data_IF_167739007305
#
_entry.id   IF_167739007305
#
_cell.length_a   1.000
_cell.length_b   1.000
_cell.length_c   1.000
_cell.angle_alpha   90.00
_cell.angle_beta   90.00
_cell.angle_gamma   90.00
#
_symmetry.space_group_name_H-M   'P 1'
#
loop_
_entity.id
_entity.type
_entity.pdbx_description
1 polymer ?
#
# COMPACT_ATOMS: atom_id res chain seq x y z
N UNK A 1 -2.82 -17.94 -2.19
CA UNK A 1 -3.17 -17.76 -0.77
C UNK A 1 -2.65 -16.81 0.30
N UNK A 2 -1.39 -16.55 0.03
CA UNK A 2 -0.73 -15.37 0.63
C UNK A 2 -1.12 -13.74 0.24
N UNK A 3 -1.22 -13.93 -1.25
CA UNK A 3 -2.00 -12.50 -1.74
C UNK A 3 -3.62 -12.73 -1.40
N UNK A 4 -4.55 -13.29 -1.30
CA UNK A 4 -5.79 -13.16 -1.17
C UNK A 4 -6.04 -12.76 0.85
N UNK A 5 -4.81 -13.48 1.46
CA UNK A 5 -5.08 -13.29 2.66
C UNK A 5 -4.92 -12.06 3.42
N UNK A 6 -3.65 -11.51 2.84
CA UNK A 6 -2.74 -10.91 3.22
C UNK A 6 -3.20 -9.15 2.54
N UNK A 7 -3.71 -9.60 1.38
CA UNK A 7 -4.87 -8.03 0.59
C UNK A 7 -5.63 -7.12 1.67
N UNK A 8 -6.36 -8.54 2.54
CA UNK A 8 -7.46 -8.03 3.30
C UNK A 8 -7.10 -7.30 4.43
N UNK A 9 -6.26 -7.24 5.02
CA UNK A 9 -6.17 -5.57 6.24
C UNK A 9 -5.81 -4.82 5.31
N UNK A 10 -5.14 -4.91 4.48
CA UNK A 10 -4.18 -3.29 3.69
C UNK A 10 -5.96 -2.78 3.30
N UNK A 11 -6.45 -3.58 2.70
CA UNK A 11 -7.83 -3.10 2.04
C UNK A 11 -9.15 -2.66 3.09
N UNK A 12 -8.93 -3.18 4.49
CA UNK A 12 -9.15 -2.87 5.95
C UNK A 12 -8.81 -1.61 6.07
N UNK A 13 -7.42 -1.29 6.34
CA UNK A 13 -6.96 0.30 6.72
C UNK A 13 -7.31 1.39 5.78
N UNK A 14 -7.79 0.91 4.32
CA UNK A 14 -7.93 1.65 3.46
C UNK A 14 -9.58 2.56 3.83
N UNK A 15 -10.17 1.47 4.01
CA UNK A 15 -11.48 1.54 4.05
C UNK A 15 -11.86 2.42 5.86
N UNK A 16 -10.92 2.30 6.56
CA UNK A 16 -10.93 2.92 7.65
C UNK A 16 -10.45 4.63 7.33
N UNK A 17 -9.20 4.49 6.81
CA UNK A 17 -8.64 5.95 6.42
C UNK A 17 -10.01 6.76 5.64
N UNK A 18 -10.73 6.13 4.75
CA UNK A 18 -11.39 7.27 4.02
C UNK A 18 -12.74 7.35 4.43
N UNK A 19 -12.89 6.86 5.26
CA UNK A 19 -14.48 6.53 6.24
C UNK A 19 -14.15 7.29 7.22
N UNK A 20 -13.04 7.82 8.33
CA UNK A 20 -12.49 8.82 9.28
C UNK A 20 -12.96 9.47 8.44
N UNK A 21 -12.25 10.03 7.45
CA UNK A 21 -11.94 11.23 6.73
C UNK A 21 -13.46 11.83 6.42
N UNK A 22 -14.60 11.04 5.37
CA UNK A 22 -15.99 10.89 5.90
C UNK A 22 -16.47 11.33 6.53
N UNK A 23 -16.52 10.46 7.23
CA UNK A 23 -17.74 10.92 8.93
C UNK A 23 -16.88 12.37 9.30
N UNK A 24 -16.17 12.59 9.46
CA UNK A 24 -15.62 13.78 9.71
C UNK A 24 -16.22 15.19 8.37
N UNK A 25 -16.14 14.84 7.64
CA UNK A 25 -16.41 16.22 6.09
C UNK A 25 -17.98 16.06 6.38
N UNK A 26 -18.45 14.95 6.05
CA UNK A 26 -20.26 15.12 6.15
C UNK A 26 -20.87 14.72 7.66
N UNK A 27 -20.25 14.67 8.88
CA UNK A 27 -20.81 14.23 9.79
C UNK A 27 -21.56 12.78 9.88
N UNK A 28 -21.28 11.74 9.38
CA UNK A 28 -21.82 10.69 8.72
C UNK A 28 -21.06 9.71 10.09
N UNK A 29 -22.10 8.73 10.98
CA UNK A 29 -21.40 7.84 11.49
C UNK A 29 -20.43 6.96 11.15
N UNK A 30 -19.15 6.12 11.29
CA UNK A 30 -17.89 5.55 11.28
C UNK A 30 -18.73 4.25 10.18
N UNK A 31 -19.51 3.65 11.14
CA UNK A 31 -19.54 2.49 9.75
C UNK A 31 -20.68 2.54 9.07
N UNK A 32 -21.45 3.53 9.02
CA UNK A 32 -22.28 4.26 7.70
C UNK A 32 -21.25 4.22 6.68
N UNK A 33 -20.90 5.23 6.83
CA UNK A 33 -18.96 5.27 6.09
C UNK A 33 -18.53 4.68 5.14
N UNK A 34 -17.65 3.19 6.10
CA UNK A 34 -17.49 1.94 5.58
C UNK A 34 -18.30 1.29 4.47
N UNK A 35 -19.67 0.59 5.28
CA UNK A 35 -20.36 0.21 4.22
C UNK A 35 -20.68 1.12 2.87
N UNK A 36 -20.85 2.41 2.61
CA UNK A 36 -21.23 3.40 1.99
C UNK A 36 -20.25 3.45 0.68
N UNK A 37 -18.64 3.12 1.29
CA UNK A 37 -17.72 2.80 0.47
C UNK A 37 -17.09 1.54 0.13
N UNK A 38 -17.89 0.67 0.86
CA UNK A 38 -17.77 -0.86 -0.21
C UNK A 38 -18.67 -1.06 -1.06
N UNK A 39 -19.91 -0.45 -0.78
CA UNK A 39 -20.85 -0.59 -2.26
C UNK A 39 -20.36 0.31 -3.45
N UNK A 40 -19.68 0.93 -3.15
CA UNK A 40 -19.36 2.31 -3.69
C UNK A 40 -17.91 1.00 -4.86
N UNK A 41 -17.26 0.98 -3.70
CA UNK A 41 -16.36 0.30 -4.37
C UNK A 41 -16.75 -0.93 -5.04
N UNK A 42 -17.50 -1.84 -4.74
CA UNK A 42 -18.11 -3.19 -5.24
C UNK A 42 -18.77 -2.52 -6.71
N UNK A 43 -19.81 -1.61 -6.76
CA UNK A 43 -20.14 -1.28 -8.05
C UNK A 43 -19.06 -0.79 -8.82
N UNK A 44 -18.33 -0.07 -8.58
CA UNK A 44 -17.00 0.67 -9.43
C UNK A 44 -16.28 -0.48 -9.90
N UNK A 45 -16.14 -1.44 -9.40
CA UNK A 45 -14.70 -2.15 -9.79
C UNK A 45 -15.51 -3.53 -10.21
N UNK A 46 -17.06 -4.39 -10.09
CA UNK A 46 -17.72 -5.31 -10.56
C UNK A 46 -18.33 -4.17 -12.22
N UNK A 47 -18.56 -3.99 -12.46
CA UNK A 47 -19.04 -2.65 -13.70
C UNK A 47 -17.82 -1.96 -14.49
N UNK A 48 -16.93 -1.28 -13.60
CA UNK A 48 -16.15 -0.19 -14.58
C UNK A 48 -14.56 -1.10 -15.05
N UNK A 49 -14.53 -2.59 -14.93
CA UNK A 49 -13.12 -3.32 -15.22
C UNK A 49 -11.88 -2.59 -15.66
N UNK A 50 -10.59 -3.19 -16.23
CA UNK A 50 -9.26 -2.45 -15.95
C UNK A 50 -9.06 -0.95 -16.31
N UNK A 51 -9.89 -1.57 -18.13
CA UNK A 51 -9.49 -0.08 -18.66
C UNK A 51 -9.98 0.80 -18.02
N UNK A 52 -11.76 1.06 -17.52
CA UNK A 52 -12.22 1.98 -16.94
C UNK A 52 -11.48 2.38 -15.74
N UNK A 53 -10.88 1.80 -14.55
CA UNK A 53 -9.85 2.40 -13.56
C UNK A 53 -8.41 3.07 -14.22
N UNK A 54 -7.85 2.03 -15.02
CA UNK A 54 -6.52 2.87 -15.75
C UNK A 54 -6.93 4.58 -15.89
N UNK A 55 -7.87 4.81 -16.74
CA UNK A 55 -8.30 6.00 -16.94
C UNK A 55 -8.91 7.08 -15.90
N UNK A 56 -9.53 6.61 -14.44
CA UNK A 56 -10.05 7.12 -13.69
C UNK A 56 -8.70 7.71 -12.79
N UNK A 57 -7.78 6.36 -12.66
CA UNK A 57 -6.39 6.26 -11.96
C UNK A 57 -5.77 7.39 -12.91
N UNK A 58 -5.57 8.23 -13.74
CA UNK A 58 -4.81 9.08 -14.48
C UNK A 58 -5.35 10.57 -13.77
N UNK A 59 -6.53 10.59 -14.43
CA UNK A 59 -7.57 12.25 -13.74
C UNK A 59 -6.86 12.07 -12.57
N UNK A 60 -7.69 11.27 -11.68
CA UNK A 60 -7.05 10.96 -10.06
C UNK A 60 -5.96 11.73 -9.70
N UNK A 61 -4.97 11.66 -10.39
CA UNK A 61 -3.46 11.47 -10.21
C UNK A 61 -3.47 13.04 -10.41
N UNK A 62 -3.99 13.48 -11.13
CA UNK A 62 -3.47 14.78 -11.61
C UNK A 62 -4.29 15.54 -10.25
N UNK A 63 -5.47 15.30 -9.88
CA UNK A 63 -6.05 15.79 -8.64
C UNK A 63 -5.18 15.56 -7.44
N UNK A 64 -4.64 14.46 -7.06
CA UNK A 64 -3.51 14.60 -5.99
C UNK A 64 -2.44 15.08 -5.29
N UNK A 65 -1.62 15.70 -7.49
CA UNK A 65 -0.89 16.28 -7.17
C UNK A 65 -1.34 17.60 -6.50
N UNK A 66 -2.29 18.26 -7.39
CA UNK A 66 -2.78 19.83 -7.45
C UNK A 66 -2.90 19.76 -5.22
N UNK A 67 -3.90 18.80 -4.80
CA UNK A 67 -4.73 18.79 -4.16
C UNK A 67 -3.26 18.75 -2.59
N UNK A 68 -1.99 17.79 -2.52
CA UNK A 68 -1.38 17.94 -1.50
C UNK A 68 -0.70 19.17 -1.58
N UNK A 69 -0.50 19.76 -2.36
CA UNK A 69 0.21 21.14 -2.43
C UNK A 69 -0.38 22.21 -1.97
N UNK A 70 -1.76 22.14 -2.41
CA UNK A 70 -2.71 22.98 -1.91
C UNK A 70 -3.31 22.98 -0.48
N UNK A 71 -2.83 21.70 0.27
CA UNK A 71 -3.49 21.40 1.66
C UNK A 71 -2.52 21.58 2.50
N UNK A 72 -1.21 21.29 2.41
CA UNK A 72 0.11 21.88 2.72
C UNK A 72 0.36 22.90 3.06
N UNK A 73 -0.17 23.73 1.96
CA UNK A 73 0.20 25.51 1.71
C UNK A 73 -0.86 26.17 2.88
N UNK A 74 -2.18 25.26 2.58
CA UNK A 74 -3.04 25.59 3.48
C UNK A 74 -2.87 25.77 5.28
N UNK A 75 -2.66 24.40 5.59
CA UNK A 75 -2.36 23.99 6.94
C UNK A 75 -1.10 24.61 7.61
N UNK A 76 -0.22 24.87 6.90
CA UNK A 76 0.70 25.54 6.98
C UNK A 76 0.96 27.23 7.58
N UNK A 77 0.04 27.91 6.34
CA UNK A 77 -0.62 29.03 6.64
C UNK A 77 -1.30 29.20 7.83
N UNK A 78 -2.25 28.13 8.46
CA UNK A 78 -2.54 28.23 9.49
C UNK A 78 -1.96 28.08 11.03
N UNK A 79 -0.59 27.29 10.92
CA UNK A 79 0.03 27.26 11.69
C UNK A 79 1.63 29.08 12.11
N UNK A 80 1.07 29.83 10.84
CA UNK A 80 1.99 31.10 10.96
C UNK A 80 3.11 30.65 10.00
N UNK A 81 2.75 29.48 8.64
CA UNK A 81 3.86 29.33 7.90
C UNK A 81 4.92 28.29 8.41
N UNK A 82 5.80 28.05 7.30
CA UNK A 82 6.56 26.74 7.76
C UNK A 82 7.89 26.87 9.02
N UNK A 83 8.08 28.03 8.79
CA UNK A 83 9.39 28.25 9.89
C UNK A 83 9.00 27.83 11.25
N UNK A 84 7.61 29.00 11.64
CA UNK A 84 7.10 29.21 12.71
C UNK A 84 6.19 27.65 13.27
N UNK A 85 5.49 26.42 11.96
CA UNK A 85 5.12 25.17 12.13
C UNK A 85 6.55 24.80 12.98
N UNK A 86 7.61 24.67 12.61
CA UNK A 86 9.00 23.84 12.57
C UNK A 86 9.42 24.53 14.34
N UNK A 87 9.15 25.70 14.78
CA UNK A 87 9.61 26.42 15.60
C UNK A 87 9.03 25.59 16.36
N UNK A 88 7.41 25.92 16.60
CA UNK A 88 6.75 25.02 17.60
C UNK A 88 6.52 23.83 17.87
N UNK A 89 6.84 23.00 16.92
CA UNK A 89 7.39 21.46 16.78
C UNK A 89 8.95 20.94 17.67
N UNK A 90 9.43 21.83 17.43
CA UNK A 90 10.97 22.32 18.25
C UNK A 90 10.80 22.36 19.77
N UNK A 91 9.99 22.66 20.04
CA UNK A 91 9.66 22.85 21.59
C UNK A 91 8.56 21.97 22.26
N UNK A 92 8.16 21.11 21.36
CA UNK A 92 7.41 19.95 21.93
C UNK A 92 8.14 19.03 22.56
N UNK A 93 7.92 18.67 24.10
CA UNK A 93 8.95 17.81 24.59
C UNK A 93 8.89 16.05 23.81
N UNK A 94 9.77 15.63 23.50
CA UNK A 94 9.33 13.86 23.07
C UNK A 94 8.38 12.85 24.15
N UNK A 95 7.34 12.43 23.77
CA UNK A 95 7.01 11.83 24.41
C UNK A 95 7.41 10.01 24.05
N UNK A 96 8.00 10.05 23.29
CA UNK A 96 9.26 8.57 22.40
C UNK A 96 10.15 8.26 23.37
N UNK A 97 9.89 7.14 23.77
CA UNK A 97 10.75 6.35 25.25
C UNK A 97 11.91 6.76 25.20
N UNK A 98 12.68 6.18 23.52
CA UNK A 98 14.59 6.27 23.34
C UNK A 98 14.56 8.33 23.84
N UNK A 99 13.94 8.86 23.51
CA UNK A 99 14.01 10.33 23.55
C UNK A 99 13.13 11.03 24.36
N UNK A 100 12.63 10.66 24.99
CA UNK A 100 11.54 11.04 25.95
C UNK A 100 12.10 12.16 27.08
N UNK A 101 11.63 13.51 26.69
CA UNK A 101 11.55 14.82 27.63
C UNK A 101 12.45 15.94 26.58
N UNK A 102 13.31 15.16 25.86
CA UNK A 102 14.18 16.13 24.98
C UNK A 102 13.29 16.94 23.86
N UNK A 103 13.42 18.06 23.88
CA UNK A 103 12.88 19.01 22.83
C UNK A 103 13.63 18.86 21.92
N UNK A 104 13.10 19.27 20.46
CA UNK A 104 13.37 19.68 19.44
C UNK A 104 13.52 17.97 18.67
N UNK A 105 13.02 16.71 19.00
CA UNK A 105 13.83 15.41 18.92
C UNK A 105 12.36 15.09 17.81
N UNK A 106 11.44 15.74 17.39
CA UNK A 106 10.40 15.77 16.53
C UNK A 106 10.76 16.57 14.99
N UNK A 107 12.21 17.60 15.18
CA UNK A 107 12.58 18.52 13.95
C UNK A 107 13.91 17.70 13.96
N UNK A 108 14.50 16.85 14.45
CA UNK A 108 15.39 16.04 13.83
C UNK A 108 15.83 15.13 12.64
N UNK A 109 16.75 15.05 12.12
CA UNK A 109 16.87 14.54 11.02
C UNK A 109 16.11 12.98 11.07
N UNK A 110 17.19 12.52 12.36
CA UNK A 110 16.69 11.03 12.76
C UNK A 110 15.54 10.91 13.33
N UNK A 111 14.25 11.64 13.28
CA UNK A 111 13.61 11.90 14.52
C UNK A 111 13.34 11.04 15.77
N UNK A 112 12.31 11.25 16.73
CA UNK A 112 12.21 10.68 17.83
C UNK A 112 12.89 9.49 18.07
N UNK A 113 12.63 8.55 17.22
CA UNK A 113 12.52 7.03 17.31
C UNK A 113 13.53 6.23 16.15
N UNK A 114 14.92 6.63 15.51
CA UNK A 114 15.53 6.50 14.73
C UNK A 114 15.23 4.63 13.70
N UNK A 115 15.60 3.79 14.93
CA UNK A 115 14.73 2.58 14.15
C UNK A 115 13.82 2.37 14.00
N UNK A 116 12.78 2.99 14.49
CA UNK A 116 11.32 2.81 14.02
C UNK A 116 11.07 3.63 12.77
N UNK A 117 11.89 4.77 12.56
CA UNK A 117 12.10 5.32 11.24
C UNK A 117 12.70 4.76 10.09
N UNK A 118 13.82 3.98 10.43
CA UNK A 118 14.21 3.05 9.51
C UNK A 118 13.38 1.95 9.44
N UNK A 119 12.75 1.56 10.43
CA UNK A 119 11.65 0.31 9.70
C UNK A 119 10.44 0.75 8.88
N UNK A 120 9.94 1.92 8.89
CA UNK A 120 9.03 2.57 8.26
C UNK A 120 9.93 2.93 6.85
N UNK A 121 10.89 3.35 6.95
CA UNK A 121 11.27 4.06 5.33
C UNK A 121 12.25 2.66 4.60
N UNK A 122 12.31 1.75 5.33
CA UNK A 122 12.71 0.24 4.50
C UNK A 122 10.63 -0.02 4.04
N UNK A 123 10.18 -0.13 5.22
CA UNK A 123 9.02 -0.82 4.47
C UNK A 123 8.13 -0.40 3.69
N UNK A 124 7.98 0.92 3.22
CA UNK A 124 7.74 1.58 2.64
C UNK A 124 8.13 2.07 1.14
N UNK A 125 9.91 1.86 1.63
CA UNK A 125 10.25 1.59 -0.21
C UNK A 125 10.73 0.89 -1.05
N UNK A 126 10.75 -0.39 0.10
CA UNK A 126 11.25 -1.76 -0.75
C UNK A 126 9.88 -2.58 -0.77
N UNK A 127 8.94 -2.45 -0.36
CA UNK A 127 7.12 -3.16 -0.15
C UNK A 127 6.96 -2.29 -1.47
N UNK A 128 6.38 -1.84 -1.89
CA UNK A 128 6.24 -1.59 -3.27
C UNK A 128 6.56 -2.34 -4.13
N UNK A 129 7.81 -2.78 -4.37
CA UNK A 129 8.38 -3.52 -5.14
C UNK A 129 8.02 -5.33 -5.36
N UNK A 130 7.62 -5.67 -3.85
CA UNK A 130 7.29 -7.18 -3.44
C UNK A 130 5.46 -6.84 -3.54
N UNK A 131 5.01 -6.01 -3.83
CA UNK A 131 3.85 -6.02 -3.70
C UNK A 131 2.89 -6.40 -4.92
N UNK A 132 1.99 -7.58 -5.54
CA UNK A 132 1.47 -8.29 -6.30
C UNK A 132 0.86 -7.35 -7.24
N UNK A 133 0.07 -6.45 -6.72
CA UNK A 133 -0.81 -5.73 -7.71
C UNK A 133 0.08 -4.48 -8.27
N UNK A 134 1.33 -4.20 -7.73
CA UNK A 134 2.15 -3.70 -8.51
C UNK A 134 2.60 -3.91 -9.60
N UNK A 135 3.35 -5.48 -9.36
CA UNK A 135 3.68 -6.12 -10.65
C UNK A 135 2.67 -6.24 -11.39
N UNK A 136 1.41 -6.42 -11.24
CA UNK A 136 0.95 -6.52 -12.31
C UNK A 136 0.30 -5.60 -13.47
N UNK A 137 0.73 -4.24 -13.10
CA UNK A 137 0.76 -2.87 -14.19
C UNK A 137 2.07 -3.08 -14.71
N UNK A 138 2.76 -3.77 -15.01
CA UNK A 138 3.96 -3.94 -15.32
C UNK A 138 3.64 -4.56 -16.92
N UNK A 139 3.36 -5.66 -17.20
CA UNK A 139 2.53 -6.54 -17.89
C UNK A 139 1.07 -5.34 -18.96
N UNK A 140 0.98 -4.40 -18.77
CA UNK A 140 -0.23 -4.23 -19.43
C UNK A 140 1.00 -3.01 -19.90
N UNK A 141 2.26 -2.14 -20.03
CA UNK A 141 2.89 -1.54 -20.69
C UNK A 141 3.65 -1.96 -22.06
N UNK A 142 3.27 -0.91 -23.29
CA UNK A 142 3.35 -1.22 -24.14
C UNK A 142 4.51 -1.54 -25.03
N UNK A 143 5.90 -0.58 -24.04
CA UNK A 143 7.15 -0.65 -25.20
C UNK A 143 8.35 0.09 -23.87
N UNK A 144 9.34 -0.35 -24.15
CA UNK A 144 10.65 0.54 -23.38
C UNK A 144 10.49 1.95 -23.02
N UNK A 145 10.14 2.91 -23.94
CA UNK A 145 10.02 3.99 -24.50
C UNK A 145 9.01 4.34 -23.39
N UNK A 146 7.91 3.72 -23.48
CA UNK A 146 6.73 4.09 -21.94
C UNK A 146 7.12 3.71 -20.77
N UNK A 147 7.94 2.47 -20.28
CA UNK A 147 8.72 2.25 -18.85
C UNK A 147 9.61 3.81 -18.48
N UNK A 148 10.68 3.97 -19.48
CA UNK A 148 11.41 5.64 -19.01
C UNK A 148 10.27 6.39 -18.51
N UNK A 149 9.34 7.09 -19.60
CA UNK A 149 8.75 8.04 -19.12
C UNK A 149 7.41 7.82 -18.22
N UNK A 150 7.20 6.75 -18.10
CA UNK A 150 6.70 6.20 -16.78
C UNK A 150 7.53 6.43 -15.55
N UNK A 151 8.41 5.76 -15.94
CA UNK A 151 9.21 5.98 -14.65
C UNK A 151 9.72 7.46 -14.20
N UNK A 152 9.90 8.20 -15.18
CA UNK A 152 9.73 9.68 -14.53
C UNK A 152 8.61 10.31 -14.12
N UNK A 153 7.68 9.90 -14.73
CA UNK A 153 6.38 10.84 -14.02
C UNK A 153 5.91 10.08 -12.74
N UNK A 154 6.12 8.88 -12.61
CA UNK A 154 6.02 8.16 -11.30
C UNK A 154 6.84 8.61 -10.33
N UNK A 155 8.08 8.59 -10.34
CA UNK A 155 9.32 9.44 -9.49
C UNK A 155 8.81 10.87 -9.28
N UNK A 156 8.26 11.83 -10.15
CA UNK A 156 8.13 13.03 -9.73
C UNK A 156 6.59 13.06 -9.14
N UNK A 157 5.74 11.97 -9.17
CA UNK A 157 4.41 12.12 -8.55
C UNK A 157 4.64 10.90 -6.94
N UNK A 158 6.04 10.63 -6.81
CA UNK A 158 5.79 9.99 -5.81
C UNK A 158 6.98 10.85 -5.16
N UNK A 159 8.06 11.75 -5.31
CA UNK A 159 8.32 12.95 -4.38
C UNK A 159 6.99 13.86 -4.05
N UNK A 160 6.24 14.50 -5.09
CA UNK A 160 5.16 15.50 -4.62
C UNK A 160 4.26 15.07 -3.82
N UNK A 161 3.63 13.87 -3.86
CA UNK A 161 2.48 13.26 -3.34
C UNK A 161 2.44 12.32 -2.25
N UNK A 162 3.13 10.98 -2.36
CA UNK A 162 3.83 10.57 -1.26
C UNK A 162 4.68 11.67 -0.14
N UNK A 163 5.95 12.36 -0.40
CA UNK A 163 6.82 12.89 0.37
C UNK A 163 5.80 14.10 0.62
N UNK A 164 5.08 14.45 0.40
CA UNK A 164 4.00 15.45 0.71
C UNK A 164 2.99 15.04 1.55
N UNK A 165 2.86 14.12 1.70
CA UNK A 165 1.66 13.00 2.75
C UNK A 165 2.43 13.11 4.30
N UNK A 166 3.82 12.10 3.41
CA UNK A 166 4.94 12.13 4.70
C UNK A 166 4.95 13.61 5.62
N UNK A 167 5.33 14.70 4.59
CA UNK A 167 5.89 15.43 5.29
C UNK A 167 4.64 16.63 6.11
N UNK A 168 3.60 16.66 5.34
CA UNK A 168 2.26 16.96 6.41
C UNK A 168 1.73 15.96 7.29
N UNK A 169 1.77 15.02 7.36
CA UNK A 169 1.99 14.21 8.76
C UNK A 169 2.69 14.32 9.82
N UNK A 170 3.93 15.29 9.36
CA UNK A 170 5.09 15.39 10.69
C UNK A 170 4.64 16.61 11.17
N UNK A 171 3.56 17.38 11.00
CA UNK A 171 2.98 18.69 11.65
C UNK A 171 1.72 18.22 12.51
N UNK A 172 1.26 16.56 12.31
CA UNK A 172 0.05 16.72 12.90
C UNK A 172 -0.12 16.27 14.42
N UNK A 173 1.47 16.47 15.12
CA UNK A 173 1.37 17.28 16.79
C UNK A 173 1.77 18.21 17.15
N UNK A 174 1.00 19.19 15.96
CA UNK A 174 0.52 20.47 16.35
C UNK A 174 -1.14 21.10 16.77
N UNK A 175 -1.47 19.54 16.36
CA UNK A 175 -3.30 19.44 16.07
C UNK A 175 -3.44 18.13 17.60
N UNK A 176 -3.47 19.11 18.89
CA UNK A 176 -4.32 18.40 20.32
C UNK A 176 -5.30 19.00 20.30
N UNK A 177 -5.76 17.69 20.89
CA UNK A 177 -7.69 18.23 20.61
C UNK A 177 -8.03 16.62 21.58
N UNK A 178 -9.23 16.77 22.27
CA UNK A 178 -10.10 15.89 23.00
C UNK A 178 -10.15 14.71 22.17
N UNK A 179 -10.74 15.28 20.66
CA UNK A 179 -11.50 14.51 19.23
C UNK A 179 -10.35 13.19 19.24
N UNK A 180 -8.67 13.72 19.07
CA UNK A 180 -8.13 12.59 19.10
C UNK A 180 -7.83 11.60 20.21
N UNK A 181 -8.55 11.47 21.08
CA UNK A 181 -8.08 10.48 21.72
C UNK A 181 -9.88 9.30 22.28
N UNK A 182 -9.40 8.58 22.32
CA UNK A 182 -10.36 7.53 22.86
C UNK A 182 -11.34 7.61 24.50
N UNK A 183 -11.71 7.01 24.70
CA UNK A 183 -12.43 7.17 25.82
C UNK A 183 -11.99 6.10 27.12
N UNK A 184 -10.57 5.29 26.56
CA UNK A 184 -9.16 4.95 27.64
C UNK A 184 -8.23 6.29 27.74
N UNK A 185 -8.46 7.58 27.13
CA UNK A 185 -7.52 8.46 27.19
C UNK A 185 -6.23 8.01 26.19
N UNK A 186 -6.32 7.17 25.53
CA UNK A 186 -5.48 6.66 24.58
C UNK A 186 -5.53 7.46 22.86
N UNK A 187 -4.42 7.67 22.38
CA UNK A 187 -4.54 8.55 21.28
C UNK A 187 -5.07 7.81 20.09
N UNK A 188 -5.78 8.13 19.38
CA UNK A 188 -6.62 7.61 17.86
C UNK A 188 -5.65 8.09 16.67
N UNK A 189 -4.87 8.00 16.08
CA UNK A 189 -3.58 8.23 15.79
C UNK A 189 -4.30 8.51 14.05
N UNK A 190 -5.47 7.30 13.58
CA UNK A 190 -5.98 7.59 12.78
C UNK A 190 -6.77 8.61 12.72
N UNK A 191 -7.09 9.49 13.98
CA UNK A 191 -8.26 10.80 13.78
C UNK A 191 -7.37 12.00 13.93
N UNK A 192 -5.75 11.96 14.13
CA UNK A 192 -5.20 13.20 14.10
C UNK A 192 -5.60 13.76 12.82
N UNK A 193 -5.23 12.93 11.53
CA UNK A 193 -5.19 14.00 9.98
C UNK A 193 -6.32 14.25 10.05
N UNK A 194 -8.25 13.85 9.77
CA UNK A 194 -9.16 14.26 9.96
C UNK A 194 -9.35 15.07 10.55
N UNK A 195 -8.77 15.63 12.00
CA UNK A 195 -8.83 17.01 12.56
C UNK A 195 -8.11 17.67 12.40
N UNK A 196 -6.92 17.49 12.05
CA UNK A 196 -5.84 18.64 11.73
C UNK A 196 -6.40 19.49 10.15
N UNK A 197 -7.01 18.51 9.31
CA UNK A 197 -8.06 18.88 7.80
C UNK A 197 -9.10 19.78 8.03
N UNK A 198 -10.36 19.20 9.29
CA UNK A 198 -11.23 19.87 9.70
C UNK A 198 -11.19 21.62 9.91
N UNK A 199 -9.81 22.07 10.38
CA UNK A 199 -9.52 23.36 10.76
C UNK A 199 -9.59 23.99 9.02
N UNK A 200 -9.41 23.74 8.21
CA UNK A 200 -9.53 23.95 7.04
C UNK A 200 -11.24 24.56 6.34
N UNK A 201 -10.78 25.81 5.13
CA UNK A 201 -12.05 26.39 4.88
C UNK A 201 -12.71 25.24 4.11
N UNK A 202 -13.68 25.23 3.85
CA UNK A 202 -14.64 24.09 3.50
C UNK A 202 -14.87 23.73 1.90
N UNK A 203 -13.72 24.45 0.67
CA UNK A 203 -13.71 24.44 -0.81
C UNK A 203 -12.74 23.88 -0.25
N UNK A 204 -11.43 23.42 0.83
CA UNK A 204 -10.32 23.30 1.09
C UNK A 204 -10.70 21.72 1.25
N UNK A 205 -11.77 22.03 1.97
CA UNK A 205 -12.36 20.04 2.79
C UNK A 205 -12.61 19.20 2.02
N UNK A 206 -13.52 19.81 0.87
CA UNK A 206 -13.88 19.46 -0.55
C UNK A 206 -13.12 18.95 -1.30
N UNK A 207 -11.61 19.88 -1.62
CA UNK A 207 -10.47 19.28 -2.32
C UNK A 207 -10.06 17.98 -1.60
N UNK A 208 -9.55 18.06 0.07
CA UNK A 208 -9.31 16.81 0.11
C UNK A 208 -10.11 15.83 0.20
N UNK A 209 -11.63 15.81 0.50
CA UNK A 209 -12.12 14.87 0.33
C UNK A 209 -12.03 14.07 -1.54
N UNK A 210 -12.04 14.79 -2.33
CA UNK A 210 -11.84 14.30 -3.56
C UNK A 210 -10.85 13.44 -3.72
N UNK A 211 -9.73 14.29 -3.14
CA UNK A 211 -8.27 13.81 -3.14
C UNK A 211 -8.24 12.19 -2.69
N UNK A 212 -8.53 12.11 -1.52
CA UNK A 212 -8.21 11.16 -0.49
C UNK A 212 -9.60 9.80 -1.05
N UNK A 213 -10.77 10.39 -1.78
CA UNK A 213 -11.55 9.33 -2.32
C UNK A 213 -10.71 8.76 -3.50
N UNK A 214 -9.75 9.61 -4.51
CA UNK A 214 -9.25 9.55 -5.68
C UNK A 214 -8.41 8.38 -5.54
N UNK A 215 -7.62 8.44 -4.41
CA UNK A 215 -6.64 8.01 -3.96
C UNK A 215 -6.93 6.49 -3.39
N UNK A 216 -7.65 6.33 -2.43
CA UNK A 216 -8.61 5.48 -2.26
C UNK A 216 -8.71 4.51 -3.35
N UNK A 217 -9.98 4.90 -4.04
CA UNK A 217 -10.57 4.23 -4.90
C UNK A 217 -9.30 3.61 -5.65
N UNK A 218 -8.36 4.23 -6.18
CA UNK A 218 -7.48 3.63 -7.09
C UNK A 218 -6.57 2.27 -6.64
N UNK A 219 -6.56 2.86 -4.79
CA UNK A 219 -6.17 1.53 -4.82
C UNK A 219 -7.01 0.51 -4.27
N UNK A 220 -8.01 0.93 -4.03
CA UNK A 220 -9.36 -0.40 -3.32
C UNK A 220 -9.51 -1.08 -4.46
N UNK A 221 -9.50 -0.50 -6.13
CA UNK A 221 -9.92 -1.69 -6.68
C UNK A 221 -8.54 -2.57 -7.50
N UNK A 222 -7.23 -1.73 -7.54
CA UNK A 222 -5.96 -2.32 -7.19
C UNK A 222 -6.01 -4.07 -6.94
N UNK A 223 -6.54 -3.46 -5.50
CA UNK A 223 -6.34 -4.34 -4.74
C UNK A 223 -7.36 -5.77 -4.73
N UNK A 224 -8.63 -5.29 -4.87
CA UNK A 224 -9.58 -6.05 -5.00
C UNK A 224 -9.50 -6.51 -6.29
N UNK A 225 -9.25 -6.33 -7.48
CA UNK A 225 -9.05 -7.14 -8.89
C UNK A 225 -7.62 -8.22 -8.57
N UNK A 226 -6.44 -7.19 -7.97
CA UNK A 226 -5.47 -8.53 -7.62
C UNK A 226 -5.43 -10.02 -6.99
N UNK A 227 -6.53 -9.50 -5.57
CA UNK A 227 -7.16 -10.63 -4.31
C UNK A 227 -7.58 -11.54 -5.15
N UNK A 228 -8.95 -11.32 -6.18
CA UNK A 228 -9.84 -11.73 -6.82
C UNK A 228 -9.10 -13.02 -8.30
N UNK A 229 -8.13 -11.81 -9.02
CA UNK A 229 -7.98 -12.45 -9.71
C UNK A 229 -6.84 -13.79 -9.78
N UNK A 230 -6.15 -13.38 -8.59
CA UNK A 230 -4.92 -14.84 -8.40
C UNK A 230 -6.01 -15.45 -7.79
N UNK A 231 -6.79 -15.79 -6.99
CA UNK A 231 -7.48 -16.35 -6.30
C UNK A 231 -8.35 -17.60 -7.60
N UNK A 232 -9.07 -16.71 -8.54
CA UNK A 232 -9.60 -17.26 -9.47
C UNK A 232 -8.86 -17.81 -10.35
N UNK A 233 -7.77 -17.11 -11.11
CA UNK A 233 -7.23 -17.42 -12.33
C UNK A 233 -6.08 -18.78 -12.08
N UNK A 234 -5.01 -18.20 -11.13
CA UNK A 234 -3.66 -18.98 -10.53
C UNK A 234 -4.25 -20.17 -9.47
N UNK A 235 -5.14 -19.75 -8.79
CA UNK A 235 -5.50 -21.16 -7.95
C UNK A 235 -6.30 -22.03 -8.27
N UNK A 236 -7.86 -21.29 -8.67
CA UNK A 236 -9.12 -22.14 -8.73
C UNK A 236 -9.36 -23.00 -10.66
N UNK A 237 -8.79 -21.75 -11.16
CA UNK A 237 -8.65 -22.37 -12.29
C UNK A 237 -7.66 -23.53 -13.06
N UNK A 238 -6.08 -23.18 -12.36
CA UNK A 238 -5.36 -24.13 -13.06
C UNK A 238 -5.16 -24.81 -12.09
N UNK A 239 -5.55 -25.38 -10.79
CA UNK A 239 -5.22 -26.49 -9.70
C UNK A 239 -6.84 -27.02 -9.37
N UNK A 240 -7.77 -26.35 -8.95
CA UNK A 240 -9.30 -27.12 -9.13
C UNK A 240 -10.03 -27.18 -10.24
N UNK A 241 -9.69 -26.45 -10.86
CA UNK A 241 -11.27 -26.13 -11.97
C UNK A 241 -10.43 -26.25 -13.63
N UNK A 242 -9.09 -26.96 -14.41
CA UNK A 242 -8.96 -26.50 -15.27
C UNK A 242 -9.61 -26.65 -16.08
N UNK A 243 -10.60 -26.85 -16.38
CA UNK A 243 -11.83 -26.51 -17.54
C UNK A 243 -13.04 -25.00 -17.27
N UNK A 244 -12.36 -24.47 -16.45
CA UNK A 244 -13.57 -23.70 -16.32
C UNK A 244 -13.76 -22.18 -17.70
N UNK A 245 -14.96 -22.24 -17.86
CA UNK A 245 -15.37 -21.63 -19.42
C UNK A 245 -14.80 -20.37 -18.83
N UNK A 246 -14.79 -19.12 -19.95
CA UNK A 246 -14.59 -17.87 -19.81
C UNK A 246 -15.82 -17.01 -18.32
N UNK A 247 -16.72 -17.21 -19.12
CA UNK A 247 -18.29 -16.84 -18.34
C UNK A 247 -18.38 -16.92 -16.89
N UNK A 248 -17.56 -18.51 -16.59
CA UNK A 248 -17.63 -19.03 -15.08
C UNK A 248 -16.64 -18.30 -14.45
N UNK A 249 -15.44 -17.93 -15.40
CA UNK A 249 -14.05 -17.14 -14.66
C UNK A 249 -14.91 -16.37 -14.22
N UNK A 250 -15.74 -15.11 -14.81
CA UNK A 250 -16.06 -14.06 -14.52
C UNK A 250 -16.99 -14.10 -13.19
N UNK A 251 -17.46 -14.81 -13.34
CA UNK A 251 -18.45 -15.10 -12.72
C UNK A 251 -18.06 -15.33 -10.72
N UNK A 252 -17.00 -16.52 -11.25
CA UNK A 252 -16.31 -16.47 -10.06
C UNK A 252 -15.45 -15.47 -9.31
N UNK A 253 -14.76 -14.85 -10.05
CA UNK A 253 -14.04 -13.65 -10.33
C UNK A 253 -14.83 -12.76 -9.55
N UNK A 254 -16.27 -12.40 -9.59
CA UNK A 254 -17.12 -11.16 -9.02
C UNK A 254 -17.59 -11.61 -8.12
N UNK A 255 -17.90 -13.10 -7.82
CA UNK A 255 -18.23 -13.45 -6.07
C UNK A 255 -16.85 -13.34 -5.34
N UNK A 256 -15.71 -13.63 -5.76
CA UNK A 256 -14.31 -13.44 -5.21
C UNK A 256 -14.80 -11.84 -4.64
N UNK A 257 -14.99 -10.71 -5.57
CA UNK A 257 -14.85 -9.37 -5.20
C UNK A 257 -15.55 -9.74 -3.94
N UNK A 258 -17.21 -9.50 -4.20
CA UNK A 258 -17.91 -9.39 -3.13
C UNK A 258 -17.38 -10.45 -1.89
N UNK A 259 -17.11 -11.45 -2.09
CA UNK A 259 -16.51 -12.20 -0.59
C UNK A 259 -15.11 -11.43 -0.15
N UNK A 260 -14.06 -10.58 -0.69
CA UNK A 260 -13.08 -10.43 -0.09
C UNK A 260 -13.36 -8.93 0.44
N UNK A 261 -14.53 -8.11 -0.13
CA UNK A 261 -14.68 -6.79 0.27
C UNK A 261 -15.32 -7.22 1.18
N UNK A 262 -16.25 -7.90 1.60
CA UNK A 262 -17.12 -7.92 2.93
C UNK A 262 -16.30 -8.47 4.11
N UNK A 263 -15.03 -9.54 3.43
CA UNK A 263 -13.82 -9.71 4.62
C UNK A 263 -13.10 -8.57 5.08
N UNK A 264 -13.28 -7.52 4.23
CA UNK A 264 -12.25 -5.88 4.36
C UNK A 264 -12.85 -5.01 5.59
N UNK A 265 -14.52 -5.36 5.20
CA UNK A 265 -15.49 -4.49 5.56
C UNK A 265 -15.77 -5.00 6.93
N UNK A 266 -15.53 -6.12 7.48
CA UNK A 266 -16.01 -6.91 8.51
C UNK A 266 -14.19 -6.30 9.88
N UNK A 267 -13.21 -6.36 8.78
CA UNK A 267 -12.26 -5.83 9.55
C UNK A 267 -12.25 -4.79 9.80
N UNK A 268 -12.27 -3.66 8.84
CA UNK A 268 -12.87 -2.05 8.95
C UNK A 268 -13.48 -1.69 10.13
N UNK A 269 -14.48 -2.40 10.42
CA UNK A 269 -15.94 -2.11 10.79
C UNK A 269 -14.66 -2.00 12.83
N UNK A 270 -13.50 -3.28 12.99
CA UNK A 270 -13.36 -2.77 14.02
C UNK A 270 -12.26 -3.65 14.01
N UNK A 271 -10.86 -2.70 13.59
CA UNK A 271 -9.51 -2.40 13.23
C UNK A 271 -9.03 -3.00 14.66
N UNK A 272 -8.04 -3.95 14.58
CA UNK A 272 -7.47 -4.48 15.40
C UNK A 272 -6.01 -3.57 15.91
N UNK A 273 -5.63 -2.50 15.11
CA UNK A 273 -4.88 -2.10 14.81
C UNK A 273 -4.87 -0.63 14.15
N UNK A 274 -4.47 0.23 14.27
CA UNK A 274 -4.40 1.59 13.37
C UNK A 274 -3.85 1.84 11.63
N UNK A 275 -3.81 2.13 10.61
CA UNK A 275 -4.02 1.98 9.16
C UNK A 275 -2.61 1.46 8.93
N UNK A 276 -1.86 2.43 9.68
CA UNK A 276 0.32 2.18 9.06
C UNK A 276 0.07 0.44 10.33
N UNK A 277 -0.13 0.19 11.05
CA UNK A 277 0.44 -0.94 11.69
C UNK A 277 -0.47 -2.15 10.84
N UNK A 278 -1.54 -1.78 10.32
CA UNK A 278 -2.25 -3.27 9.57
C UNK A 278 -1.82 -2.99 8.14
N UNK A 279 -1.23 -1.83 7.50
CA UNK A 279 -0.49 -1.70 6.40
C UNK A 279 0.86 -2.24 7.03
N UNK A 280 1.62 -2.63 7.44
CA UNK A 280 2.76 -3.22 8.50
C UNK A 280 2.81 -4.98 8.33
N UNK A 281 1.29 -5.27 8.88
CA UNK A 281 1.13 -6.55 8.85
C UNK A 281 0.66 -7.12 7.49
N UNK A 282 0.00 -6.59 6.62
CA UNK A 282 -0.09 -6.70 4.98
C UNK A 282 1.47 -6.66 4.29
N UNK A 283 1.87 -5.55 4.56
CA UNK A 283 2.88 -5.62 3.41
C UNK A 283 4.74 -6.30 3.69
N UNK A 284 4.23 -6.55 5.12
CA UNK A 284 5.02 -7.39 5.83
C UNK A 284 4.96 -8.59 5.20
N UNK A 285 3.96 -9.36 5.29
CA UNK A 285 3.83 -11.11 4.71
C UNK A 285 3.69 -10.65 3.17
N UNK A 286 3.48 -9.88 2.53
CA UNK A 286 3.48 -9.94 1.22
C UNK A 286 4.71 -9.51 0.82
N UNK A 287 5.20 -8.41 0.67
CA UNK A 287 7.10 -8.38 0.17
C UNK A 287 7.82 -9.04 1.03
N UNK A 288 7.98 -9.48 2.22
CA UNK A 288 8.56 -9.95 3.39
C UNK A 288 8.65 -11.84 2.42
N UNK A 289 7.46 -12.21 1.69
CA UNK A 289 7.40 -13.26 0.94
C UNK A 289 8.11 -13.03 -0.61
N UNK A 290 7.81 -11.66 -1.43
CA UNK A 290 7.72 -12.00 -3.03
C UNK A 290 8.55 -11.08 -3.02
N UNK A 291 9.34 -9.97 -2.09
CA UNK A 291 10.32 -9.46 -2.83
C UNK A 291 11.43 -9.95 -3.82
N UNK A 292 12.27 -10.41 -1.88
CA UNK A 292 13.62 -11.51 -2.65
C UNK A 292 13.13 -12.37 -3.75
N UNK A 293 12.20 -13.03 -3.39
CA UNK A 293 11.91 -14.14 -4.87
C UNK A 293 12.06 -13.21 -5.98
N UNK A 294 11.30 -12.35 -6.18
CA UNK A 294 11.08 -11.39 -7.64
C UNK A 294 12.03 -10.74 -8.16
N UNK A 295 12.91 -9.84 -6.86
CA UNK A 295 14.39 -9.45 -7.59
C UNK A 295 15.27 -10.21 -7.68
N UNK A 296 15.52 -11.32 -7.15
CA UNK A 296 16.74 -12.23 -7.31
C UNK A 296 16.28 -13.17 -8.61
N UNK A 297 14.82 -13.65 -9.09
CA UNK A 297 14.46 -14.15 -9.93
C UNK A 297 14.75 -13.53 -11.09
N UNK A 298 14.50 -12.02 -10.66
CA UNK A 298 14.89 -11.49 -12.58
C UNK A 298 16.27 -11.47 -12.80
N UNK A 299 16.79 -11.07 -11.69
CA UNK A 299 18.30 -10.63 -12.09
C UNK A 299 19.04 -11.62 -11.34
N UNK A 300 19.10 -12.84 -11.34
CA UNK A 300 19.97 -13.56 -10.97
C UNK A 300 19.95 -15.34 -11.49
N UNK A 301 20.80 -15.29 -12.06
CA UNK A 301 20.37 -17.11 -12.91
C UNK A 301 20.46 -18.30 -11.67
N UNK A 302 21.52 -18.11 -10.50
CA UNK A 302 21.66 -19.03 -9.55
C UNK A 302 19.99 -19.24 -8.39
N UNK A 303 18.83 -18.40 -8.94
CA UNK A 303 18.21 -18.38 -7.76
C UNK A 303 17.50 -19.22 -8.27
N UNK A 304 16.95 -20.78 -6.89
CA UNK A 304 16.77 -21.79 -6.56
C UNK A 304 15.22 -21.66 -6.08
N UNK A 305 14.40 -22.70 -6.71
CA UNK A 305 12.93 -23.41 -6.06
C UNK A 305 12.89 -23.16 -4.77
N UNK A 306 14.29 -24.13 -3.78
CA UNK A 306 13.92 -24.19 -2.52
C UNK A 306 14.21 -22.82 -1.69
N UNK A 307 15.13 -21.75 -2.56
CA UNK A 307 15.25 -20.22 -2.02
C UNK A 307 13.62 -19.87 -1.86
N UNK A 308 13.27 -19.80 -2.97
CA UNK A 308 11.54 -19.15 -2.76
C UNK A 308 10.90 -19.19 -2.21
N UNK A 309 11.19 -20.46 -1.78
CA UNK A 309 10.12 -21.03 -0.46
C UNK A 309 10.49 -20.54 0.36
N UNK A 310 11.67 -20.63 0.90
CA UNK A 310 12.11 -20.25 2.19
C UNK A 310 12.02 -19.15 2.75
N UNK A 311 11.89 -17.87 1.56
CA UNK A 311 11.40 -16.99 1.48
C UNK A 311 10.04 -16.41 2.25
N UNK A 312 8.88 -17.34 1.37
CA UNK A 312 7.61 -17.80 1.65
C UNK A 312 7.33 -17.90 2.96
N UNK A 313 8.22 -18.72 3.76
CA UNK A 313 8.28 -19.47 4.88
C UNK A 313 8.35 -18.55 5.98
N UNK A 314 9.22 -17.85 5.22
CA UNK A 314 9.97 -16.62 6.31
C UNK A 314 9.44 -15.21 6.60
N UNK A 315 9.19 -14.69 5.43
CA UNK A 315 8.34 -13.73 5.65
C UNK A 315 7.26 -13.53 5.99
N UNK A 316 6.07 -14.60 6.01
CA UNK A 316 5.17 -15.18 5.91
C UNK A 316 5.35 -15.11 7.81
N UNK A 317 6.30 -16.61 8.20
CA UNK A 317 6.04 -16.80 9.57
C UNK A 317 7.22 -15.36 10.44
N UNK A 318 7.51 -14.72 10.26
CA UNK A 318 7.80 -13.32 10.94
C UNK A 318 6.90 -12.45 11.30
N UNK A 319 6.11 -12.11 10.29
CA UNK A 319 4.84 -11.75 10.23
C UNK A 319 4.05 -11.81 11.23
N UNK A 320 3.24 -13.37 10.52
CA UNK A 320 2.68 -13.72 11.30
C UNK A 320 2.72 -13.81 12.88
N UNK A 321 3.90 -14.96 13.38
CA UNK A 321 4.24 -14.82 14.88
C UNK A 321 4.47 -13.70 15.41
N UNK A 322 4.59 -12.68 14.69
CA UNK A 322 4.78 -11.37 15.32
C UNK A 322 3.77 -10.94 15.84
N UNK A 323 2.60 -11.24 15.22
CA UNK A 323 1.13 -10.95 15.49
C UNK A 323 0.81 -11.64 16.91
N UNK A 324 0.86 -13.17 16.83
CA UNK A 324 1.13 -13.42 18.36
C UNK A 324 1.58 -13.95 19.57
N UNK A 325 2.73 -13.25 19.04
CA UNK A 325 3.90 -13.16 20.28
C UNK A 325 4.00 -11.81 20.66
N UNK A 326 3.95 -11.35 19.67
CA UNK A 326 4.70 -9.64 19.83
C UNK A 326 6.33 -9.12 20.25
N UNK A 327 6.85 -10.34 19.72
CA UNK A 327 8.64 -10.15 20.10
C UNK A 327 8.91 -8.62 19.79
N UNK A 328 8.59 -8.30 18.42
CA UNK A 328 8.43 -6.66 17.58
C UNK A 328 7.28 -5.93 18.20
N UNK A 329 7.44 -5.12 18.95
CA UNK A 329 6.29 -4.27 19.32
C UNK A 329 5.85 -3.20 18.01
N UNK A 330 6.58 -2.93 17.23
CA UNK A 330 6.16 -2.38 15.78
C UNK A 330 5.88 -3.17 14.62
N UNK A 331 4.68 -3.58 14.33
CA UNK A 331 4.31 -4.63 13.58
C UNK A 331 4.83 -4.06 11.99
N UNK A 332 5.19 -3.02 11.52
CA UNK A 332 6.16 -2.21 10.65
C UNK A 332 7.60 -2.49 10.71
N UNK A 333 8.00 -2.35 11.67
CA UNK A 333 9.65 -3.28 11.70
C UNK A 333 9.46 -4.52 11.94
N UNK A 334 8.83 -5.51 12.51
CA UNK A 334 8.68 -6.51 11.85
C UNK A 334 8.39 -6.95 10.52
N UNK A 335 7.44 -6.14 9.90
CA UNK A 335 7.13 -6.31 8.23
C UNK A 335 8.50 -6.28 7.72
N UNK A 336 9.35 -4.73 8.22
CA UNK A 336 10.55 -4.44 7.30
C UNK A 336 11.59 -5.76 8.12
N UNK A 337 11.58 -6.20 8.84
CA UNK A 337 12.52 -7.28 9.29
C UNK A 337 12.14 -8.54 8.29
N UNK A 338 10.91 -8.56 7.92
CA UNK A 338 10.63 -9.73 7.35
C UNK A 338 10.90 -9.73 5.46
N UNK A 339 10.97 -7.92 5.43
CA UNK A 339 12.06 -7.97 3.49
C UNK A 339 13.43 -8.43 3.58
N UNK A 340 13.56 -7.77 4.88
CA UNK A 340 15.08 -8.00 5.08
C UNK A 340 15.93 -9.39 4.92
N UNK A 341 15.00 -10.19 5.93
CA UNK A 341 14.94 -11.63 6.15
C UNK A 341 14.92 -12.36 4.72
N UNK A 342 13.84 -12.11 4.04
CA UNK A 342 14.07 -12.78 2.69
C UNK A 342 15.29 -12.47 1.61
N UNK A 343 15.71 -10.89 1.91
CA UNK A 343 16.75 -10.45 1.25
C UNK A 343 18.20 -11.26 1.23
N UNK A 344 18.18 -11.50 2.34
CA UNK A 344 19.45 -12.33 2.68
C UNK A 344 19.30 -14.02 2.68
N UNK A 345 18.04 -14.45 3.00
CA UNK A 345 17.62 -16.40 2.82
C UNK A 345 17.43 -16.25 1.38
N UNK A 346 17.26 -15.76 0.67
CA UNK A 346 17.19 -16.25 -0.51
C UNK A 346 18.56 -16.05 -1.57
N UNK A 347 19.72 -15.49 -1.03
CA UNK A 347 21.03 -15.81 -1.78
C UNK A 347 21.36 -16.84 -1.01
N UNK A 348 21.14 -16.98 0.27
CA UNK A 348 22.40 -18.53 1.00
C UNK A 348 21.60 -19.57 0.64
N UNK A 349 20.58 -19.29 0.90
CA UNK A 349 19.43 -21.08 0.47
C UNK A 349 19.76 -21.09 -1.12
N UNK A 350 19.57 -20.36 -1.95
CA UNK A 350 20.25 -20.62 -3.79
C UNK A 350 21.91 -21.19 -3.39
N UNK A 351 22.36 -21.03 -3.13
CA UNK A 351 23.98 -21.28 -2.85
C UNK A 351 24.13 -22.24 -2.04
N UNK A 352 23.14 -22.82 -1.19
CA UNK A 352 23.59 -24.20 -0.75
C UNK A 352 22.57 -25.31 -1.32
N UNK A 353 21.69 -24.93 -2.40
CA UNK A 353 21.00 -25.60 -2.67
C UNK A 353 21.87 -26.56 -4.63
N UNK A 354 20.87 -27.13 -4.98
CA UNK A 354 21.36 -27.43 -6.58
C UNK A 354 20.93 -26.57 -6.78
N UNK A 355 21.63 -25.76 -8.37
CA UNK A 355 21.63 -25.12 -9.04
C UNK A 355 20.89 -25.69 -9.93
N UNK A 356 19.61 -24.64 -10.56
CA UNK A 356 18.51 -25.08 -12.18
C UNK A 356 19.50 -25.48 -13.05
N UNK A 357 18.72 -25.92 -13.45
CA UNK A 357 19.39 -26.85 -15.39
C UNK A 357 19.42 -25.21 -16.18
N UNK A 358 20.92 -25.35 -16.40
CA UNK A 358 21.87 -24.01 -17.35
C UNK A 358 20.65 -24.22 -18.36
N UNK A 359 19.97 -25.02 -19.13
CA UNK A 359 19.43 -24.92 -20.39
C UNK A 359 18.01 -24.10 -20.30
N UNK A 360 17.35 -24.41 -19.04
CA UNK A 360 15.85 -23.78 -18.88
C UNK A 360 16.26 -22.71 -18.25
N UNK A 361 17.03 -22.14 -17.50
CA UNK A 361 17.66 -20.44 -17.38
C UNK A 361 18.31 -19.47 -18.30
N UNK A 362 18.79 -20.31 -19.39
CA UNK A 362 19.23 -19.87 -20.52
C UNK A 362 18.22 -19.31 -21.39
N UNK A 363 16.95 -20.33 -21.50
CA UNK A 363 16.25 -19.91 -22.46
C UNK A 363 15.02 -19.05 -21.67
N UNK A 364 14.90 -18.80 -20.23
CA UNK A 364 14.41 -17.80 -19.50
C UNK A 364 14.82 -16.86 -19.77
N UNK A 365 15.97 -16.87 -19.39
CA UNK A 365 16.74 -15.27 -19.53
C UNK A 365 16.97 -14.57 -20.78
N UNK A 366 17.15 -15.50 -21.69
CA UNK A 366 16.87 -15.24 -23.77
C UNK A 366 15.88 -14.07 -23.81
N UNK A 367 14.65 -13.46 -23.17
CA UNK A 367 13.98 -12.85 -22.82
C UNK A 367 14.88 -11.13 -22.98
N UNK A 368 15.74 -11.09 -22.26
CA UNK A 368 16.68 -9.89 -21.73
C UNK A 368 17.07 -9.28 -23.43
N UNK A 369 17.54 -10.77 -24.30
CA UNK A 369 18.37 -10.40 -25.81
C UNK A 369 16.93 -9.72 -26.36
N UNK A 370 15.59 -9.69 -26.38
CA UNK A 370 14.86 -9.38 -27.84
C UNK A 370 13.60 -8.77 -27.21
N UNK A 371 13.78 -7.40 -28.00
CA UNK A 371 12.88 -6.46 -28.19
C UNK A 371 11.89 -6.38 -28.52
N UNK A 372 10.88 -6.60 -27.74
CA UNK A 372 9.24 -7.07 -27.90
C UNK A 372 8.63 -5.90 -28.11
N UNK A 373 8.05 -5.56 -29.26
CA UNK A 373 7.51 -4.23 -29.77
C UNK A 373 5.46 -4.37 -30.07
N UNK A 374 4.86 -4.25 -29.20
CA UNK A 374 3.49 -4.57 -28.89
C UNK A 374 2.80 -3.92 -30.22
N UNK A 375 2.49 -4.23 -30.86
CA UNK A 375 1.55 -3.75 -31.73
C UNK A 375 0.08 -3.03 -31.33
N UNK A 376 -0.28 -1.66 -31.63
CA UNK A 376 -0.99 -1.07 -30.74
C UNK A 376 -2.40 -1.61 -32.19
N UNK A 377 -3.08 -2.40 -31.21
CA UNK A 377 -4.90 -2.76 -31.79
C UNK A 377 -5.73 -1.36 -32.28
N UNK A 378 -5.88 -1.55 -33.59
CA UNK A 378 -6.81 0.09 -33.53
C UNK A 378 -8.36 -0.03 -33.11
N UNK A 379 -8.75 -0.95 -33.48
CA UNK A 379 -10.05 -1.99 -33.29
C UNK A 379 -10.00 -2.91 -31.99
N UNK A 380 -11.70 -3.09 -31.11
CA UNK A 380 -11.72 -3.90 -30.01
C UNK A 380 -12.27 -5.30 -31.19
N UNK A 381 -12.16 -5.21 -32.78
CA UNK A 381 -12.90 -6.15 -33.40
C UNK A 381 -11.58 -6.89 -34.26
N UNK A 382 -10.47 -6.23 -33.71
CA UNK A 382 -8.95 -7.72 -34.25
C UNK A 382 -8.70 -8.41 -33.36
N UNK A 383 -9.34 -9.44 -33.33
CA UNK A 383 -8.82 -10.38 -32.65
C UNK A 383 -7.93 -11.65 -33.21
#
# INVERSE_FOLDING_TARGET
AIVFIFLVPYTASIYNGLSRLFGMAFNIPYEWCVILMAVITAVYVILGGYMATAINDFIQGIIMLAGIVAVIAAVLSGQGGFMEAVGKMARIPSDVEVTMGQPGAFTSFFGPDPLNLLGVIILTSLGTWGLPQMIHKFYTIRDEKSVQTGTIISTVFAIVVSGGCYFLGGFGRLFDSPEIYGADGSVVYDSIIPFMLSGLPDILVGIVVILVLSASMSTLSSLVLTSSSTLTLDFLKDTVMKKMSEKKQIIVMQLLIVFFILLSVVLALDPPAFIAQLMGISWGALAGAFLAPFLYGLYWKRTTRAAVWASFIAGVGITVSNMFIGYIASPINAGALAMVAGMIIVPIVSLLTPAPEKEHIEKIFACYDETVVIRKKHSLEEQ
#
